data_IF_469285714284
#
_entry.id   IF_469285714284
#
_cell.length_a   1.000
_cell.length_b   1.000
_cell.length_c   1.000
_cell.angle_alpha   90.00
_cell.angle_beta   90.00
_cell.angle_gamma   90.00
#
_symmetry.space_group_name_H-M   'P 1'
#
loop_
_entity.id
_entity.type
_entity.pdbx_description
1 polymer ?
#
# COMPACT_ATOMS: atom_id res chain seq x y z
N UNK A 1 44.09 -70.13 48.39
CA UNK A 1 43.24 -69.57 47.14
C UNK A 1 42.87 -68.09 46.97
N UNK A 2 43.00 -67.31 46.34
CA UNK A 2 43.12 -65.86 45.90
C UNK A 2 41.78 -65.43 45.30
N UNK A 3 40.40 -65.33 44.95
CA UNK A 3 39.41 -64.89 44.44
C UNK A 3 40.15 -63.64 43.58
N UNK A 4 39.88 -63.83 43.05
CA UNK A 4 40.15 -62.51 41.95
C UNK A 4 38.75 -61.80 41.32
N UNK A 5 37.97 -60.29 42.08
CA UNK A 5 36.72 -60.45 41.08
C UNK A 5 36.63 -59.28 40.42
N UNK A 6 36.91 -59.83 39.55
CA UNK A 6 36.99 -58.77 37.90
C UNK A 6 35.73 -58.03 37.83
N UNK A 7 35.77 -56.86 38.07
CA UNK A 7 34.50 -55.99 38.15
C UNK A 7 34.98 -55.25 36.71
N UNK A 8 33.46 -55.47 36.08
CA UNK A 8 33.12 -55.28 34.54
C UNK A 8 32.78 -54.19 34.44
N UNK A 9 33.01 -52.88 33.81
CA UNK A 9 32.66 -51.31 33.82
C UNK A 9 31.80 -51.56 32.81
N UNK A 10 30.82 -51.94 32.91
CA UNK A 10 29.95 -51.51 31.54
C UNK A 10 29.73 -49.61 31.31
N UNK A 11 30.43 -49.11 30.53
CA UNK A 11 29.99 -48.22 29.40
C UNK A 11 28.82 -47.88 28.95
N UNK A 12 27.98 -47.20 29.48
CA UNK A 12 26.87 -46.74 28.56
C UNK A 12 27.10 -45.52 27.92
N UNK A 13 27.46 -45.93 27.06
CA UNK A 13 27.36 -44.93 25.36
C UNK A 13 25.99 -44.36 25.52
N UNK A 14 25.64 -43.02 25.94
CA UNK A 14 24.44 -42.61 25.49
C UNK A 14 24.99 -42.13 24.01
N UNK A 15 24.06 -42.54 23.05
CA UNK A 15 24.11 -42.01 21.71
C UNK A 15 22.91 -41.17 22.02
N UNK A 16 23.32 -39.45 22.42
CA UNK A 16 22.48 -38.92 22.34
C UNK A 16 22.28 -38.74 20.63
N UNK A 17 21.08 -39.02 19.93
CA UNK A 17 20.10 -39.23 18.83
C UNK A 17 19.82 -37.72 18.71
N UNK A 18 20.88 -36.97 17.69
CA UNK A 18 20.04 -35.83 17.35
C UNK A 18 19.04 -35.64 16.10
N UNK A 19 18.08 -35.11 16.48
CA UNK A 19 17.16 -34.79 16.10
C UNK A 19 17.21 -33.18 15.45
N UNK A 20 17.76 -33.16 14.56
CA UNK A 20 17.88 -32.26 13.07
C UNK A 20 16.75 -31.79 12.64
N UNK A 21 16.35 -30.36 12.38
CA UNK A 21 15.41 -29.00 12.35
C UNK A 21 15.03 -28.03 12.83
N UNK A 22 13.92 -27.25 12.36
CA UNK A 22 14.03 -26.10 12.84
C UNK A 22 13.67 -26.09 14.45
N UNK A 23 14.35 -25.48 15.08
CA UNK A 23 14.42 -25.01 16.61
C UNK A 23 13.79 -23.77 17.34
N UNK A 24 13.39 -22.35 16.28
CA UNK A 24 12.85 -21.21 16.68
C UNK A 24 10.99 -21.67 16.59
N UNK A 25 10.73 -21.44 17.72
CA UNK A 25 9.42 -21.37 17.76
C UNK A 25 8.49 -19.89 17.23
N UNK A 26 9.48 -19.49 16.50
CA UNK A 26 8.78 -18.22 15.83
C UNK A 26 8.50 -18.78 14.32
N UNK A 27 9.41 -19.50 14.07
CA UNK A 27 9.09 -20.83 12.19
C UNK A 27 7.95 -21.23 12.62
N UNK A 28 7.04 -20.83 11.17
CA UNK A 28 6.03 -21.51 10.81
C UNK A 28 6.29 -22.95 10.61
N UNK A 29 7.78 -23.55 10.51
CA UNK A 29 7.94 -25.11 10.48
C UNK A 29 8.53 -25.41 11.80
N UNK A 30 8.36 -24.90 12.83
CA UNK A 30 8.89 -25.30 14.39
C UNK A 30 8.99 -26.89 14.26
N UNK A 31 10.01 -27.66 14.72
CA UNK A 31 9.74 -28.78 15.43
C UNK A 31 10.39 -28.88 17.06
N UNK A 32 9.29 -29.61 17.46
CA UNK A 32 9.68 -29.24 19.12
C UNK A 32 10.43 -30.86 19.42
N UNK A 33 9.95 -31.65 18.64
CA UNK A 33 10.83 -32.63 18.71
C UNK A 33 12.36 -32.38 18.24
N UNK A 34 12.96 -31.56 17.79
CA UNK A 34 14.20 -31.21 17.09
C UNK A 34 15.09 -30.80 18.65
N UNK A 35 16.22 -30.77 18.76
CA UNK A 35 17.21 -30.56 19.91
C UNK A 35 18.52 -30.01 19.02
N UNK A 36 18.71 -29.77 17.41
CA UNK A 36 19.80 -29.11 16.72
C UNK A 36 18.94 -28.45 15.65
N UNK A 37 19.52 -27.10 15.85
CA UNK A 37 18.76 -26.50 14.26
C UNK A 37 19.45 -26.76 13.05
N UNK A 38 19.09 -27.08 12.00
CA UNK A 38 19.73 -27.42 10.84
C UNK A 38 19.39 -26.21 9.86
N UNK A 39 19.46 -24.99 10.14
CA UNK A 39 19.06 -24.25 9.31
C UNK A 39 17.73 -23.82 8.48
N UNK A 40 17.02 -25.00 8.38
CA UNK A 40 15.57 -24.81 7.73
C UNK A 40 14.31 -24.11 8.59
N UNK A 41 14.85 -23.14 9.12
CA UNK A 41 13.87 -22.33 9.75
C UNK A 41 13.21 -21.73 8.98
N UNK A 42 11.17 -21.28 8.65
CA UNK A 42 10.77 -21.20 7.71
C UNK A 42 10.38 -19.97 8.52
N UNK A 43 10.07 -18.25 7.89
CA UNK A 43 9.17 -17.32 8.68
C UNK A 43 8.23 -16.79 7.62
N UNK A 44 7.25 -16.42 8.51
CA UNK A 44 6.49 -15.23 7.84
C UNK A 44 6.54 -14.00 8.46
N UNK A 45 7.00 -13.14 7.77
CA UNK A 45 6.70 -12.02 8.12
C UNK A 45 5.50 -10.59 7.87
N UNK A 46 5.57 -10.20 8.91
CA UNK A 46 4.09 -9.25 8.79
C UNK A 46 4.56 -7.53 8.59
N UNK A 47 4.21 -7.17 7.52
CA UNK A 47 4.20 -5.89 6.34
C UNK A 47 2.78 -5.20 6.84
N UNK A 48 3.23 -3.96 7.33
CA UNK A 48 1.82 -3.18 7.39
C UNK A 48 1.99 -1.68 6.09
N UNK A 49 1.47 -1.71 5.68
CA UNK A 49 1.67 -0.56 4.98
C UNK A 49 0.56 0.78 4.80
N UNK A 50 0.93 2.03 5.69
CA UNK A 50 0.18 2.98 5.70
C UNK A 50 -0.01 4.27 4.83
N UNK A 51 -0.83 4.50 4.61
CA UNK A 51 -1.52 5.78 3.50
C UNK A 51 -1.67 6.81 4.28
N UNK A 52 -1.31 7.94 3.95
CA UNK A 52 -1.58 9.15 4.49
C UNK A 52 -2.05 10.22 3.39
N UNK A 53 -2.70 11.03 2.94
CA UNK A 53 -2.96 12.47 2.53
C UNK A 53 -2.41 13.37 3.37
N UNK A 54 -1.76 14.42 2.73
CA UNK A 54 -0.97 15.32 3.80
C UNK A 54 -0.59 16.48 3.34
N UNK A 55 -0.40 17.60 3.81
CA UNK A 55 -0.02 19.06 3.04
C UNK A 55 1.41 19.35 4.51
N UNK A 56 2.53 19.17 3.71
CA UNK A 56 3.58 19.42 4.63
C UNK A 56 3.86 19.39 5.98
N UNK A 57 3.95 17.49 6.11
CA UNK A 57 4.14 16.91 6.99
C UNK A 57 3.16 16.93 8.07
N UNK A 58 1.92 17.29 7.45
CA UNK A 58 0.28 17.58 8.49
C UNK A 58 -0.29 16.29 8.03
N UNK A 59 -0.73 15.78 8.12
CA UNK A 59 -2.00 14.63 8.34
C UNK A 59 -3.61 15.63 7.62
N UNK A 60 -3.50 15.08 6.73
CA UNK A 60 -5.11 15.98 6.36
C UNK A 60 -6.53 14.77 6.52
N UNK A 61 -7.47 15.99 7.08
CA UNK A 61 -8.77 15.07 7.07
C UNK A 61 -9.59 16.09 6.27
N UNK A 62 -11.26 15.06 5.76
CA UNK A 62 -12.00 16.04 5.24
C UNK A 62 -12.15 17.04 6.16
N UNK A 63 -12.91 18.41 5.36
CA UNK A 63 -12.77 19.42 5.55
C UNK A 63 -11.49 19.98 5.71
N UNK A 64 -10.49 19.93 5.89
CA UNK A 64 -9.21 20.95 6.15
C UNK A 64 -9.10 21.90 4.67
N UNK A 65 -8.24 22.94 5.02
CA UNK A 65 -8.45 24.11 4.03
C UNK A 65 -6.65 24.49 3.58
N UNK A 66 -6.05 24.06 2.71
CA UNK A 66 -5.00 24.12 2.05
C UNK A 66 -4.81 25.27 1.76
N UNK A 67 -3.36 25.97 1.77
CA UNK A 67 -3.39 27.55 1.03
C UNK A 67 -2.33 27.04 0.04
N UNK A 68 -2.88 27.49 -0.88
CA UNK A 68 -1.83 27.87 -2.17
C UNK A 68 -1.86 29.05 -2.10
N UNK A 69 -0.59 29.52 -2.92
CA UNK A 69 -0.18 30.93 -3.65
C UNK A 69 -1.21 32.16 -3.38
N UNK A 70 -2.57 31.86 -4.21
CA UNK A 70 -3.56 32.94 -4.45
C UNK A 70 -5.15 32.52 -3.96
N UNK A 71 -5.04 30.96 -3.58
CA UNK A 71 -6.25 30.10 -3.73
C UNK A 71 -5.97 29.52 -2.13
N UNK A 72 -7.35 28.98 -1.85
CA UNK A 72 -7.30 27.94 -0.42
C UNK A 72 -8.48 26.71 -1.09
N UNK A 73 -7.87 26.12 -0.82
CA UNK A 73 -8.89 24.64 -1.19
C UNK A 73 -9.02 24.00 -0.07
N UNK A 74 -10.43 23.45 -0.10
CA UNK A 74 -11.10 22.80 0.99
C UNK A 74 -11.34 21.49 0.85
N UNK A 75 -10.51 20.43 0.71
CA UNK A 75 -10.38 19.11 0.39
C UNK A 75 -12.00 18.42 0.83
N UNK A 76 -12.82 17.82 0.07
CA UNK A 76 -14.12 17.34 0.71
C UNK A 76 -14.05 15.80 0.54
N UNK A 77 -13.31 15.39 -0.39
CA UNK A 77 -13.18 13.79 -1.08
C UNK A 77 -11.91 13.42 -1.33
N UNK A 78 -11.29 12.74 -1.11
CA UNK A 78 -10.01 11.89 -1.35
C UNK A 78 -9.84 10.47 -1.61
N UNK A 79 -9.94 10.08 -3.15
CA UNK A 79 -10.16 8.45 -3.18
C UNK A 79 -8.90 8.02 -4.17
N UNK A 80 -8.06 7.31 -4.44
CA UNK A 80 -7.08 6.79 -5.31
C UNK A 80 -6.90 5.65 -4.78
N UNK A 81 -7.01 4.88 -6.29
CA UNK A 81 -6.75 3.38 -6.56
C UNK A 81 -5.14 2.95 -6.85
N UNK A 82 -4.97 2.10 -6.10
CA UNK A 82 -3.83 1.78 -6.20
C UNK A 82 -4.06 -0.10 -6.50
N UNK A 83 -3.20 -0.03 -7.65
CA UNK A 83 -3.06 -1.75 -8.30
C UNK A 83 -1.95 -1.87 -8.20
N UNK A 84 -1.91 -3.67 -8.35
CA UNK A 84 -0.54 -4.24 -8.43
C UNK A 84 0.64 -3.81 -7.52
N UNK A 85 0.36 -4.19 -5.98
CA UNK A 85 1.13 -3.24 -5.49
C UNK A 85 1.73 -4.64 -4.68
N UNK A 86 3.20 -4.48 -4.98
CA UNK A 86 4.42 -5.51 -4.74
C UNK A 86 5.33 -4.39 -4.03
N UNK A 87 6.35 -5.85 -3.24
CA UNK A 87 7.46 -5.49 -2.56
C UNK A 87 8.78 -6.14 -3.60
N UNK A 88 9.94 -5.47 -3.85
CA UNK A 88 10.47 -6.31 -4.35
C UNK A 88 12.15 -5.94 -3.88
N UNK A 89 13.20 -6.77 -4.58
CA UNK A 89 14.30 -6.41 -4.52
C UNK A 89 15.20 -7.11 -5.80
N UNK A 90 16.58 -7.32 -5.86
CA UNK A 90 16.93 -7.62 -7.02
C UNK A 90 16.95 -9.29 -7.39
N UNK A 91 16.44 -10.03 -6.90
CA UNK A 91 16.57 -11.83 -6.60
C UNK A 91 14.52 -12.05 -6.66
N UNK A 92 13.87 -11.51 -6.35
CA UNK A 92 12.67 -11.82 -5.75
C UNK A 92 10.98 -10.69 -5.86
N UNK A 93 10.34 -10.94 -6.25
CA UNK A 93 8.84 -9.83 -6.50
C UNK A 93 7.97 -10.36 -5.63
N UNK A 94 7.75 -10.01 -4.25
CA UNK A 94 6.23 -10.69 -4.03
C UNK A 94 5.08 -9.76 -3.72
N UNK A 95 3.97 -10.00 -3.98
CA UNK A 95 2.54 -9.28 -4.20
C UNK A 95 2.29 -9.33 -2.90
N UNK A 96 1.80 -7.61 -2.56
CA UNK A 96 1.20 -7.21 -1.94
C UNK A 96 -0.59 -7.36 -1.77
N UNK A 97 -1.20 -6.81 -2.98
CA UNK A 97 -2.53 -6.73 -3.32
C UNK A 97 -2.58 -6.12 -4.60
N UNK A 98 -3.72 -6.88 -5.37
CA UNK A 98 -3.87 -6.59 -6.53
C UNK A 98 -4.59 -5.37 -6.57
N UNK A 99 -5.41 -4.66 -5.97
CA UNK A 99 -5.98 -3.50 -5.93
C UNK A 99 -6.28 -3.22 -4.56
N UNK A 100 -6.10 -1.70 -4.18
CA UNK A 100 -6.62 -0.99 -2.88
C UNK A 100 -7.07 0.36 -3.32
N UNK A 101 -8.02 0.73 -2.39
CA UNK A 101 -8.65 2.20 -2.53
C UNK A 101 -8.20 2.79 -1.12
N UNK A 102 -7.90 4.04 -1.05
CA UNK A 102 -7.82 4.95 -0.27
C UNK A 102 -8.71 5.75 -0.87
N UNK A 103 -9.69 5.64 0.33
CA UNK A 103 -10.62 6.85 0.61
C UNK A 103 -10.39 7.89 2.34
N UNK A 104 -10.00 8.85 2.07
CA UNK A 104 -10.14 9.93 3.04
C UNK A 104 -11.16 10.26 4.07
N UNK A 105 -12.06 9.53 3.64
CA UNK A 105 -13.38 9.15 4.45
C UNK A 105 -13.69 7.79 5.58
N UNK A 106 -12.46 7.14 5.04
CA UNK A 106 -12.80 5.94 5.77
C UNK A 106 -11.38 5.24 6.11
N UNK A 107 -10.93 5.28 7.06
CA UNK A 107 -9.76 5.29 8.04
C UNK A 107 -9.64 3.39 7.54
N UNK A 108 -10.39 2.80 8.04
CA UNK A 108 -10.47 1.24 7.49
C UNK A 108 -9.38 1.28 5.92
N UNK A 109 -9.52 1.89 5.51
CA UNK A 109 -8.73 2.04 3.98
C UNK A 109 -7.30 2.80 3.96
N UNK A 110 -6.78 3.05 5.20
CA UNK A 110 -5.72 3.97 5.64
C UNK A 110 -4.47 2.75 5.76
N UNK A 111 -4.31 1.47 5.38
CA UNK A 111 -3.52 0.62 5.57
C UNK A 111 -4.11 -0.84 4.73
N UNK A 112 -2.86 -1.45 4.46
CA UNK A 112 -2.65 -2.60 3.89
C UNK A 112 -1.88 -3.49 4.87
N UNK A 113 -2.18 -4.82 5.18
CA UNK A 113 -1.27 -5.65 5.91
C UNK A 113 -1.30 -7.11 5.04
N UNK A 114 0.05 -7.30 4.84
CA UNK A 114 0.34 -8.77 4.28
C UNK A 114 1.29 -9.69 4.68
N UNK A 115 1.35 -10.74 5.01
CA UNK A 115 2.49 -12.09 5.25
C UNK A 115 3.36 -12.19 3.71
N UNK A 116 4.60 -12.15 4.06
CA UNK A 116 5.62 -11.50 3.23
C UNK A 116 6.55 -13.15 3.30
N UNK A 117 7.40 -14.19 2.53
CA UNK A 117 8.13 -14.57 3.05
C UNK A 117 9.20 -14.64 2.94
N UNK A 118 10.36 -13.49 2.38
CA UNK A 118 11.17 -12.58 2.40
C UNK A 118 11.66 -11.49 3.53
N UNK A 119 12.93 -11.28 4.12
CA UNK A 119 12.97 -10.67 5.13
C UNK A 119 13.96 -9.73 4.39
N UNK A 120 14.12 -9.31 3.28
CA UNK A 120 14.54 -8.16 3.03
C UNK A 120 13.55 -7.59 1.79
N UNK A 121 13.40 -6.32 1.54
CA UNK A 121 13.27 -5.99 0.31
C UNK A 121 13.96 -4.46 0.04
N UNK A 122 14.34 -3.91 -1.40
CA UNK A 122 14.49 -2.63 -1.46
C UNK A 122 13.69 -1.65 -2.25
N UNK A 123 12.42 -1.98 -2.38
CA UNK A 123 11.93 -1.24 -3.53
C UNK A 123 9.92 -1.59 -2.99
N UNK A 124 9.27 -0.48 -2.95
CA UNK A 124 8.08 -0.44 -3.07
C UNK A 124 7.33 -0.29 -4.45
N UNK A 125 6.27 -1.20 -5.00
CA UNK A 125 6.12 -0.82 -6.12
C UNK A 125 4.31 -0.99 -6.45
N UNK A 126 3.91 -0.18 -6.74
CA UNK A 126 2.73 -0.12 -6.92
C UNK A 126 1.84 0.79 -8.76
N UNK A 127 0.87 0.37 -9.33
CA UNK A 127 0.09 1.33 -10.00
C UNK A 127 -0.62 2.44 -9.69
N UNK A 128 -1.07 3.76 -10.33
CA UNK A 128 -1.96 4.27 -9.62
C UNK A 128 -2.86 4.54 -10.97
N UNK A 129 -4.18 4.08 -9.73
CA UNK A 129 -5.13 3.89 -11.08
C UNK A 129 -5.21 2.08 -10.95
N UNK A 130 -5.96 1.80 -12.24
CA UNK A 130 -6.02 0.53 -12.69
C UNK A 130 -5.59 -0.11 -13.95
N UNK A 131 -5.08 -1.39 -14.00
CA UNK A 131 -5.09 -2.12 -15.00
C UNK A 131 -6.60 -2.36 -16.25
N UNK A 132 -6.06 -2.13 -17.34
CA UNK A 132 -7.04 -2.47 -18.48
C UNK A 132 -8.08 -3.43 -18.10
N UNK A 133 -7.74 -4.77 -17.58
CA UNK A 133 -8.75 -6.53 -16.69
C UNK A 133 -10.00 -5.66 -15.74
N UNK A 134 -8.59 -4.56 -14.70
CA UNK A 134 -9.30 -4.23 -13.22
C UNK A 134 -10.62 -2.81 -14.11
N UNK A 135 -10.28 -2.50 -14.81
CA UNK A 135 -11.10 -1.13 -15.21
C UNK A 135 -11.98 -1.99 -15.94
N UNK A 136 -12.33 -3.24 -17.27
CA UNK A 136 -13.36 -3.48 -17.72
C UNK A 136 -14.13 -4.33 -16.90
N UNK A 137 -14.08 -4.42 -15.59
CA UNK A 137 -14.91 -4.80 -14.72
C UNK A 137 -16.52 -3.87 -14.13
N UNK A 138 -17.08 -4.39 -13.38
CA UNK A 138 -18.42 -3.80 -12.99
C UNK A 138 -18.07 -3.88 -11.48
N UNK A 139 -18.71 -2.90 -10.62
CA UNK A 139 -18.97 -3.00 -9.42
C UNK A 139 -19.85 -4.37 -8.42
N UNK A 140 -20.94 -4.86 -9.70
CA UNK A 140 -21.66 -5.47 -9.15
C UNK A 140 -20.71 -6.97 -9.68
N UNK A 141 -19.60 -7.07 -10.22
CA UNK A 141 -18.24 -8.59 -10.21
C UNK A 141 -18.02 -8.66 -8.55
N UNK A 142 -18.13 -7.64 -7.87
CA UNK A 142 -17.59 -7.60 -6.78
C UNK A 142 -18.48 -7.91 -5.08
N UNK A 143 -17.84 -8.37 -3.75
CA UNK A 143 -18.59 -8.17 -2.71
C UNK A 143 -18.74 -6.48 -2.34
N UNK A 144 -19.44 -6.00 -1.52
CA UNK A 144 -19.79 -4.79 -1.61
C UNK A 144 -18.35 -4.09 -1.19
N UNK A 145 -17.95 -4.82 -0.28
CA UNK A 145 -16.89 -4.03 0.68
C UNK A 145 -15.24 -4.37 0.05
N UNK A 146 -14.87 -4.68 -1.58
CA UNK A 146 -14.25 -4.81 -1.97
C UNK A 146 -13.99 -3.65 -2.78
N UNK A 147 -12.71 -3.33 -3.13
CA UNK A 147 -11.84 -2.11 -3.34
C UNK A 147 -12.74 -1.56 -4.58
N UNK A 148 -13.05 -2.55 -5.43
CA UNK A 148 -13.86 -2.16 -7.03
C UNK A 148 -15.88 -2.34 -5.97
N UNK A 149 -15.78 -2.52 -5.10
CA UNK A 149 -17.26 -2.39 -4.82
C UNK A 149 -17.67 -1.52 -5.15
N UNK A 150 -19.42 -1.68 -5.13
CA UNK A 150 -20.32 -0.61 -5.57
C UNK A 150 -20.63 0.42 -4.42
N UNK A 151 -20.09 0.21 -3.05
CA UNK A 151 -20.11 0.97 -1.85
C UNK A 151 -19.26 2.12 -1.67
N UNK A 152 -17.96 2.04 -2.50
CA UNK A 152 -17.42 2.44 -3.03
C UNK A 152 -17.41 4.29 -4.09
N UNK A 153 -18.55 4.34 -4.70
CA UNK A 153 -18.93 5.49 -5.71
C UNK A 153 -17.77 5.73 -6.20
N UNK A 154 -17.27 4.53 -7.49
CA UNK A 154 -16.00 5.29 -7.90
C UNK A 154 -16.28 4.74 -9.30
N UNK A 155 -17.58 4.34 -10.02
CA UNK A 155 -17.73 4.14 -10.52
C UNK A 155 -18.62 4.49 -11.73
N UNK A 156 -18.13 4.82 -12.63
CA UNK A 156 -19.45 5.45 -14.06
C UNK A 156 -20.24 4.52 -14.53
N UNK A 157 -21.46 4.88 -14.70
CA UNK A 157 -22.28 3.86 -15.28
C UNK A 157 -22.87 4.81 -16.35
N UNK A 158 -22.66 5.71 -16.97
CA UNK A 158 -23.22 6.51 -18.04
C UNK A 158 -22.68 6.22 -19.10
N UNK A 159 -23.65 6.61 -20.19
CA UNK A 159 -24.02 5.58 -21.31
C UNK A 159 -22.98 5.28 -22.30
N UNK A 160 -21.44 5.76 -22.07
CA UNK A 160 -20.75 6.00 -22.84
C UNK A 160 -19.14 5.67 -22.10
N UNK A 161 -19.24 5.60 -20.84
CA UNK A 161 -17.96 5.45 -20.40
C UNK A 161 -18.09 4.64 -19.13
N UNK A 162 -17.95 3.20 -18.99
CA UNK A 162 -18.24 2.04 -18.51
C UNK A 162 -16.54 1.96 -17.86
N UNK A 163 -16.43 2.64 -16.45
CA UNK A 163 -14.97 2.36 -16.13
C UNK A 163 -14.90 3.05 -14.38
N UNK A 164 -13.68 2.85 -14.26
CA UNK A 164 -13.36 3.25 -12.88
C UNK A 164 -12.73 5.07 -12.81
N UNK A 165 -13.23 5.74 -11.69
CA UNK A 165 -12.26 6.84 -11.32
C UNK A 165 -11.54 6.46 -10.77
N UNK A 166 -10.01 6.70 -11.05
CA UNK A 166 -8.75 6.00 -10.67
C UNK A 166 -8.35 6.94 -9.54
N UNK A 167 -8.51 8.01 -9.69
CA UNK A 167 -8.11 9.38 -8.95
C UNK A 167 -9.92 10.38 -8.52
N UNK A 168 -10.19 10.49 -7.66
CA UNK A 168 -11.38 11.14 -7.27
C UNK A 168 -10.97 12.41 -6.21
N UNK A 169 -11.10 13.92 -6.47
CA UNK A 169 -10.48 14.70 -5.78
C UNK A 169 -11.81 15.79 -5.89
N UNK A 170 -12.49 16.01 -4.68
CA UNK A 170 -13.49 17.17 -4.94
C UNK A 170 -13.03 17.53 -3.78
N UNK A 171 -13.67 19.00 -3.85
CA UNK A 171 -13.36 19.96 -2.36
C UNK A 171 -14.01 21.19 -3.20
N UNK A 172 -13.63 22.55 -2.20
CA UNK A 172 -13.87 23.67 -2.57
C UNK A 172 -13.13 24.45 -2.69
N UNK A 173 -12.71 25.65 -4.04
CA UNK A 173 -11.95 26.25 -3.75
C UNK A 173 -12.40 28.28 -3.61
N UNK A 174 -11.53 28.23 -3.18
CA UNK A 174 -11.78 30.01 -2.93
C UNK A 174 -10.62 31.00 -3.32
N UNK A 175 -10.90 31.48 -4.87
CA UNK A 175 -10.24 31.66 -5.49
C UNK A 175 -9.65 33.49 -5.57
N UNK A 176 -10.15 33.83 -4.23
CA UNK A 176 -9.77 35.40 -4.11
C UNK A 176 -9.43 35.71 -2.84
N UNK A 177 -9.60 34.72 -1.95
CA UNK A 177 -9.28 34.75 -0.14
C UNK A 177 -10.35 35.51 0.76
N UNK A 178 -11.55 35.40 -0.13
CA UNK A 178 -12.93 36.65 0.92
C UNK A 178 -13.44 35.30 1.58
N UNK A 179 -13.72 34.15 1.56
CA UNK A 179 -13.85 32.91 2.27
C UNK A 179 -15.19 32.21 1.73
N UNK A 180 -15.35 32.80 0.18
CA UNK A 180 -16.34 32.43 -0.91
C UNK A 180 -15.58 31.05 -1.49
N UNK A 181 -16.67 30.27 -1.19
CA UNK A 181 -15.76 28.31 -1.76
C UNK A 181 -16.62 28.42 -2.97
N UNK A 182 -16.38 27.45 -3.88
CA UNK A 182 -16.89 27.03 -4.92
C UNK A 182 -16.54 25.87 -5.35
N UNK A 183 -17.21 25.22 -5.84
CA UNK A 183 -17.10 23.53 -6.05
C UNK A 183 -15.95 23.10 -6.94
N UNK A 184 -15.28 22.46 -6.60
CA UNK A 184 -14.01 21.41 -7.45
C UNK A 184 -14.18 20.85 -7.74
N UNK A 185 -13.92 19.48 -8.83
CA UNK A 185 -14.13 18.18 -8.93
C UNK A 185 -13.68 17.76 -9.92
N UNK A 186 -12.54 16.78 -9.81
CA UNK A 186 -11.56 15.87 -10.58
C UNK A 186 -11.93 14.68 -10.33
N UNK A 187 -12.32 13.98 -11.23
CA UNK A 187 -12.60 12.71 -11.79
C UNK A 187 -11.74 12.42 -12.40
N UNK A 188 -11.03 11.70 -12.44
CA UNK A 188 -9.43 10.94 -13.40
C UNK A 188 -9.60 9.69 -13.80
N UNK A 189 -10.45 9.09 -14.95
CA UNK A 189 -10.74 7.88 -15.36
C UNK A 189 -10.41 7.40 -16.57
N UNK A 190 -9.68 6.62 -16.69
CA UNK A 190 -9.23 6.20 -18.47
C UNK A 190 -7.91 5.34 -18.67
N UNK A 191 -7.89 4.27 -19.17
CA UNK A 191 -6.67 3.46 -19.10
C UNK A 191 -5.09 4.24 -19.38
N UNK A 192 -5.39 5.57 -20.01
CA UNK A 192 -4.11 6.15 -20.49
C UNK A 192 -3.87 7.05 -19.15
N UNK A 193 -4.42 6.74 -18.21
CA UNK A 193 -4.05 7.61 -16.88
C UNK A 193 -3.32 6.67 -16.17
N UNK A 194 -3.28 5.31 -16.01
CA UNK A 194 -2.45 4.10 -15.00
C UNK A 194 -0.96 4.95 -15.11
N UNK A 195 -0.61 5.22 -14.10
CA UNK A 195 1.09 5.30 -14.04
C UNK A 195 1.59 4.18 -13.12
N UNK A 196 2.91 4.04 -13.48
CA UNK A 196 3.64 3.00 -12.03
C UNK A 196 4.75 3.89 -11.49
N UNK A 197 4.66 3.45 -9.94
CA UNK A 197 5.39 4.10 -9.01
C UNK A 197 6.87 3.25 -8.35
N UNK A 198 7.60 3.47 -8.72
CA UNK A 198 8.32 2.49 -7.62
C UNK A 198 9.58 3.46 -6.85
N UNK A 199 9.35 3.23 -5.60
CA UNK A 199 10.00 4.27 -4.22
C UNK A 199 10.70 3.22 -3.70
N UNK A 200 12.30 4.06 -3.74
CA UNK A 200 13.13 3.00 -3.19
C UNK A 200 13.22 3.28 -1.57
N UNK A 201 12.63 1.98 -1.25
CA UNK A 201 12.94 1.78 0.49
C UNK A 201 13.26 0.65 1.09
N UNK A 202 14.29 0.78 2.03
CA UNK A 202 14.88 -0.29 2.15
C UNK A 202 13.95 -0.60 3.55
N UNK A 203 13.44 -2.11 3.55
CA UNK A 203 12.34 -2.81 3.80
C UNK A 203 12.84 -4.41 4.44
N UNK A 204 13.46 -3.99 5.81
CA UNK A 204 14.23 -5.37 6.18
C UNK A 204 13.66 -5.58 7.94
N UNK A 205 13.37 -7.00 7.99
CA UNK A 205 12.47 -7.82 8.94
C UNK A 205 13.95 -8.18 9.78
N UNK A 206 14.18 -7.71 11.17
CA UNK A 206 15.32 -7.95 12.01
C UNK A 206 14.53 -9.30 12.72
N UNK A 207 14.74 -9.06 14.01
CA UNK A 207 14.05 -10.20 14.60
C UNK A 207 13.29 -10.03 14.92
N UNK A 208 12.39 -9.19 14.73
CA UNK A 208 10.81 -8.61 14.93
C UNK A 208 10.41 -9.36 13.22
N UNK A 209 9.19 -10.09 13.61
CA UNK A 209 8.56 -10.50 12.08
C UNK A 209 7.64 -9.28 11.91
N UNK A 210 7.45 -8.06 11.87
CA UNK A 210 6.96 -7.39 11.81
C UNK A 210 7.64 -6.47 11.47
N UNK A 211 7.14 -5.46 10.03
CA UNK A 211 7.68 -4.08 10.00
C UNK A 211 6.63 -3.30 9.28
N UNK A 212 6.81 -1.74 9.83
CA UNK A 212 5.76 -0.69 9.06
C UNK A 212 6.59 0.09 8.33
N UNK A 213 5.72 0.09 6.72
CA UNK A 213 5.98 1.40 6.27
C UNK A 213 4.96 2.48 5.90
N UNK A 214 5.62 3.87 5.74
CA UNK A 214 4.57 4.99 6.06
C UNK A 214 4.99 5.64 4.40
N UNK A 215 3.53 5.68 3.63
CA UNK A 215 3.31 6.35 2.57
C UNK A 215 2.58 7.17 2.46
N UNK A 216 3.22 8.38 2.32
CA UNK A 216 2.65 9.91 2.30
C UNK A 216 2.17 10.47 1.26
N UNK A 217 0.89 11.22 0.78
CA UNK A 217 0.44 11.53 -0.54
C UNK A 217 0.15 13.13 -0.37
N UNK A 218 1.74 14.10 -0.63
CA UNK A 218 1.41 15.83 -1.21
C UNK A 218 0.47 15.85 -1.72
N UNK A 219 -0.63 16.58 -0.84
CA UNK A 219 -1.74 16.85 -1.45
C UNK A 219 -1.06 18.56 -2.62
N UNK A 220 -0.25 19.13 -2.07
CA UNK A 220 -0.12 20.48 -3.18
C UNK A 220 1.27 19.68 -3.98
N UNK A 221 1.74 18.87 -4.16
CA UNK A 221 2.23 18.34 -5.01
C UNK A 221 1.93 17.94 -6.55
N UNK A 222 0.15 17.17 -5.99
CA UNK A 222 -1.03 16.74 -6.95
C UNK A 222 -1.12 18.21 -8.04
N UNK A 223 -1.09 19.49 -7.07
CA UNK A 223 -1.39 20.80 -7.67
C UNK A 223 -0.40 21.66 -8.54
N UNK A 224 0.57 20.97 -8.09
CA UNK A 224 1.88 21.53 -8.69
C UNK A 224 1.85 22.19 -10.39
N UNK A 225 2.05 23.55 -10.35
CA UNK A 225 2.11 24.22 -11.92
C UNK A 225 0.19 24.33 -12.43
N UNK A 226 -0.18 23.78 -11.35
CA UNK A 226 -2.05 23.81 -12.16
C UNK A 226 -2.55 25.52 -11.74
N UNK A 227 -3.16 26.20 -12.35
CA UNK A 227 -3.94 27.42 -12.06
C UNK A 227 -4.75 26.93 -11.52
N UNK A 228 -5.34 26.89 -10.32
CA UNK A 228 -6.04 25.88 -9.96
C UNK A 228 -7.73 27.19 -10.05
N UNK A 229 -7.28 28.24 -10.12
CA UNK A 229 -8.58 29.70 -10.50
C UNK A 229 -9.03 29.35 -12.02
N UNK A 230 -8.26 28.54 -12.87
CA UNK A 230 -8.13 28.66 -14.23
C UNK A 230 -8.64 27.13 -14.79
N UNK A 231 -8.77 26.63 -13.93
CA UNK A 231 -9.75 25.24 -14.12
C UNK A 231 -11.11 25.21 -13.93
N UNK A 232 -11.68 24.44 -14.63
CA UNK A 232 -13.10 24.30 -14.81
C UNK A 232 -13.92 23.42 -13.44
N UNK A 233 -15.36 24.08 -13.05
CA UNK A 233 -15.99 23.57 -11.39
C UNK A 233 -15.75 21.93 -11.53
N UNK A 234 -16.02 21.46 -12.61
CA UNK A 234 -15.69 19.73 -13.16
C UNK A 234 -14.99 19.34 -13.97
N UNK A 235 -13.66 18.64 -13.69
CA UNK A 235 -12.89 17.98 -14.43
C UNK A 235 -13.15 16.82 -14.72
N UNK A 236 -13.69 15.77 -15.84
CA UNK A 236 -13.81 14.68 -15.71
C UNK A 236 -12.72 14.10 -17.54
N UNK A 237 -12.61 12.99 -17.21
CA UNK A 237 -12.19 12.01 -17.98
C UNK A 237 -10.72 12.09 -18.77
N UNK A 238 -10.16 11.96 -19.86
CA UNK A 238 -8.87 12.09 -20.12
C UNK A 238 -8.26 13.38 -20.77
N UNK A 239 -8.37 14.17 -20.14
CA UNK A 239 -7.58 15.33 -20.86
C UNK A 239 -6.44 16.13 -20.25
N UNK A 240 -5.50 16.89 -20.67
CA UNK A 240 -4.49 17.16 -20.97
C UNK A 240 -4.30 17.61 -19.34
N UNK A 241 -5.16 18.22 -18.61
CA UNK A 241 -5.46 18.43 -17.20
C UNK A 241 -5.20 17.34 -16.26
N UNK A 242 -5.76 15.76 -16.78
CA UNK A 242 -6.07 15.18 -16.14
C UNK A 242 -4.74 14.19 -16.29
N UNK A 243 -4.25 14.23 -17.37
CA UNK A 243 -2.79 13.17 -17.63
C UNK A 243 -1.54 14.33 -16.44
N UNK A 244 -1.81 15.57 -16.39
CA UNK A 244 -1.12 17.22 -15.68
C UNK A 244 -1.02 16.04 -14.21
N UNK A 245 -2.70 16.33 -13.91
CA UNK A 245 -2.77 15.60 -12.49
C UNK A 245 -2.23 14.38 -12.01
N UNK A 246 -2.59 13.45 -12.96
CA UNK A 246 -1.95 11.99 -12.70
C UNK A 246 -0.52 11.73 -12.47
N UNK A 247 0.01 12.81 -13.41
CA UNK A 247 1.72 12.40 -13.60
C UNK A 247 2.27 13.33 -12.14
N UNK A 248 1.43 14.56 -11.79
CA UNK A 248 1.76 15.34 -9.91
C UNK A 248 1.35 13.90 -9.10
N UNK A 249 0.53 13.19 -9.50
CA UNK A 249 -0.08 12.19 -8.21
C UNK A 249 1.33 11.34 -8.41
N UNK A 250 1.76 10.71 -9.31
CA UNK A 250 3.20 9.84 -9.54
C UNK A 250 4.55 10.29 -8.98
N UNK A 251 4.33 11.64 -8.45
CA UNK A 251 5.76 12.20 -7.89
C UNK A 251 4.96 12.91 -6.27
N UNK A 252 4.19 13.05 -6.16
CA UNK A 252 3.28 13.35 -4.79
C UNK A 252 4.04 12.20 -3.42
N UNK A 253 4.37 11.20 -3.95
CA UNK A 253 4.63 10.70 -2.67
C UNK A 253 6.16 9.97 -1.73
N UNK A 254 5.84 9.83 -0.98
CA UNK A 254 7.04 9.84 -0.04
C UNK A 254 7.03 8.94 1.03
N UNK A 255 8.06 8.01 1.05
CA UNK A 255 8.54 6.66 2.06
C UNK A 255 9.17 7.48 2.90
N UNK A 256 8.43 6.41 4.39
CA UNK A 256 9.27 6.71 5.20
C UNK A 256 10.10 5.35 6.19
#
# INVERSE_FOLDING_TARGET
MKNCIFTLLISIVLFSCKNEGCTDPLAINFDDSSNKNDGSCEYLYNLDIRFSLNDNDTKLVKNDIISFENNSFRIEKFKLFFSEISVANSTNTENISEVFLYNLENENTYNITASISQNNFTEFNFGIGLNETQNSTTPADYETDHPLGIDNDTHWTMSNSNSYIFALIEGKLDTIGDGSFFNRTYHLAHNDLLRNVSLQKDIIFNDQLNETIEITIELKEIFEGIDLSATIPHQSDNSPLAHQIMDNINNAFEVQ
#
